data_IF_071306543268
#
_entry.id   IF_071306543268
#
_cell.length_a   1.000
_cell.length_b   1.000
_cell.length_c   1.000
_cell.angle_alpha   90.00
_cell.angle_beta   90.00
_cell.angle_gamma   90.00
#
_symmetry.space_group_name_H-M   'P 1'
#
loop_
_entity.id
_entity.type
_entity.pdbx_description
1 polymer ?
#
# COMPACT_ATOMS: atom_id res chain seq x y z
N UNK A 1 -17.09 27.06 -16.21
CA UNK A 1 -17.13 25.82 -15.93
C UNK A 1 -16.00 25.66 -14.96
N UNK A 2 -16.32 24.93 -13.52
CA UNK A 2 -15.58 24.89 -12.82
C UNK A 2 -14.14 23.79 -13.11
N UNK A 3 -12.82 24.38 -13.05
CA UNK A 3 -11.68 22.91 -12.91
C UNK A 3 -11.71 22.48 -11.53
N UNK A 4 -11.63 21.01 -11.98
CA UNK A 4 -11.29 20.11 -10.65
C UNK A 4 -9.32 19.69 -10.51
N UNK A 5 -8.89 20.07 -9.42
CA UNK A 5 -7.60 19.47 -9.11
C UNK A 5 -7.80 17.93 -8.66
N UNK A 6 -7.05 17.09 -8.62
CA UNK A 6 -6.98 15.73 -8.30
C UNK A 6 -5.28 15.79 -7.26
N UNK A 7 -5.29 15.10 -6.51
CA UNK A 7 -4.16 14.24 -5.84
C UNK A 7 -4.38 12.97 -5.76
N UNK A 8 -3.93 12.64 -6.51
CA UNK A 8 -3.62 10.79 -6.05
C UNK A 8 -2.52 10.49 -6.22
N UNK A 9 -2.48 9.54 -5.04
CA UNK A 9 -1.32 9.23 -4.04
C UNK A 9 -1.19 7.77 -4.09
N UNK A 10 0.07 7.01 -4.78
CA UNK A 10 -0.20 5.45 -4.84
C UNK A 10 0.68 4.52 -3.77
N UNK A 11 -0.51 3.94 -2.69
CA UNK A 11 -0.04 3.04 -1.76
C UNK A 11 0.12 1.99 -2.06
N UNK A 12 1.32 1.31 -2.00
CA UNK A 12 2.31 0.35 -2.13
C UNK A 12 3.28 -0.10 -1.40
N UNK A 13 3.98 0.70 -0.36
CA UNK A 13 4.95 -0.07 -0.01
C UNK A 13 6.23 -0.97 -0.64
N UNK A 14 6.51 -1.48 -0.14
CA UNK A 14 7.75 -2.65 -0.99
C UNK A 14 6.68 -3.05 -2.00
N UNK A 15 5.93 -3.30 -2.40
CA UNK A 15 4.95 -3.57 -3.56
C UNK A 15 5.11 -3.06 -4.93
N UNK A 16 5.38 -1.83 -4.36
CA UNK A 16 5.40 -0.55 -5.54
C UNK A 16 7.27 -0.88 -5.83
N UNK A 17 8.30 -1.14 -5.79
CA UNK A 17 9.93 -1.08 -5.69
C UNK A 17 10.41 -2.30 -5.63
N UNK A 18 9.30 -3.74 -5.16
CA UNK A 18 10.29 -4.68 -4.99
C UNK A 18 11.14 -5.59 -6.33
N UNK A 19 10.89 -5.04 -7.32
CA UNK A 19 11.97 -5.78 -8.48
C UNK A 19 12.88 -4.57 -8.81
N UNK A 20 13.49 -3.63 -7.52
CA UNK A 20 14.36 -2.48 -8.05
C UNK A 20 15.06 -2.45 -6.61
N UNK A 21 14.22 -2.46 -5.90
CA UNK A 21 14.59 -1.88 -4.30
C UNK A 21 14.38 -3.59 -3.06
N UNK A 22 15.45 -4.14 -2.28
CA UNK A 22 15.38 -5.04 -1.13
C UNK A 22 14.60 -4.00 0.00
N UNK A 23 14.21 -4.69 0.71
CA UNK A 23 13.43 -3.82 2.33
C UNK A 23 14.76 -3.28 2.90
N UNK A 24 16.00 -3.99 2.70
CA UNK A 24 17.23 -3.48 3.72
C UNK A 24 17.57 -2.30 2.70
N UNK A 25 17.66 -2.16 1.65
CA UNK A 25 18.25 -1.31 0.66
C UNK A 25 17.12 0.40 0.64
N UNK A 26 15.97 -0.18 0.86
CA UNK A 26 15.00 1.39 0.70
C UNK A 26 14.54 1.11 2.14
N UNK A 27 14.68 0.63 3.36
CA UNK A 27 14.44 0.73 4.91
C UNK A 27 13.79 1.65 5.51
N UNK A 28 14.58 2.76 5.05
CA UNK A 28 14.69 4.35 5.88
C UNK A 28 12.96 5.11 4.94
N UNK A 29 12.92 4.65 3.57
CA UNK A 29 11.89 5.54 3.01
C UNK A 29 10.52 4.47 3.61
N UNK A 30 10.34 3.42 3.42
CA UNK A 30 9.53 2.17 4.32
C UNK A 30 9.11 1.76 5.53
N UNK A 31 10.11 2.58 6.49
CA UNK A 31 9.90 2.60 7.68
C UNK A 31 8.85 3.68 8.20
N UNK A 32 9.56 5.02 7.31
CA UNK A 32 8.81 6.48 7.63
C UNK A 32 7.32 6.28 7.32
N UNK A 33 6.65 5.37 5.66
CA UNK A 33 5.44 5.54 5.36
C UNK A 33 4.38 5.88 6.32
N UNK A 34 4.26 5.43 7.77
CA UNK A 34 3.27 5.58 8.50
C UNK A 34 3.16 6.70 9.06
N UNK A 35 4.16 7.21 9.35
CA UNK A 35 4.70 9.06 9.38
C UNK A 35 4.02 9.82 8.91
N UNK A 36 4.31 9.32 7.28
CA UNK A 36 3.71 10.36 6.27
C UNK A 36 2.46 10.11 5.67
N UNK A 37 1.70 9.03 6.12
CA UNK A 37 0.28 9.23 6.01
C UNK A 37 0.02 10.12 7.30
N UNK A 38 0.35 9.69 8.39
CA UNK A 38 -0.10 10.51 9.31
C UNK A 38 0.27 11.95 8.99
N UNK A 39 1.34 12.74 8.83
CA UNK A 39 0.95 13.57 8.35
C UNK A 39 0.50 14.34 7.26
N UNK A 40 -0.01 13.60 6.27
CA UNK A 40 -1.01 14.10 5.28
C UNK A 40 -2.39 13.89 5.52
N UNK A 41 -2.71 13.05 6.57
CA UNK A 41 -4.01 13.41 6.83
C UNK A 41 -4.11 14.01 8.27
N UNK A 42 -3.43 15.02 8.47
CA UNK A 42 -3.42 15.82 9.30
C UNK A 42 -3.61 17.45 8.46
N UNK A 43 -2.15 17.10 7.14
CA UNK A 43 -2.50 18.40 6.52
C UNK A 43 -3.49 19.12 5.72
N UNK A 44 -4.28 17.18 5.01
CA UNK A 44 -5.41 17.68 4.22
C UNK A 44 -6.42 17.83 5.00
N UNK A 45 -6.53 17.33 6.10
CA UNK A 45 -7.60 18.22 7.40
C UNK A 45 -7.66 19.31 7.36
N UNK A 46 -6.02 20.02 8.04
CA UNK A 46 -6.38 21.45 8.27
C UNK A 46 -6.85 22.47 6.94
N UNK A 47 -6.31 22.08 5.74
CA UNK A 47 -6.78 22.31 4.73
C UNK A 47 -7.68 22.18 3.86
N UNK A 48 -8.99 21.27 4.61
CA UNK A 48 -10.07 21.02 4.26
C UNK A 48 -9.44 20.34 2.06
N UNK A 49 -8.22 19.43 1.99
CA UNK A 49 -8.17 18.90 0.87
C UNK A 49 -8.61 17.85 0.93
N UNK A 50 -9.05 16.81 -0.21
CA UNK A 50 -9.58 15.44 -0.34
C UNK A 50 -8.45 15.00 -1.24
N UNK A 51 -7.99 13.84 -0.61
CA UNK A 51 -6.88 12.66 -1.14
C UNK A 51 -7.79 11.23 -1.78
N UNK A 52 -6.87 10.90 -2.86
CA UNK A 52 -7.36 10.16 -3.09
C UNK A 52 -6.16 8.65 -3.21
N UNK A 53 -6.12 8.02 -2.29
CA UNK A 53 -5.21 6.72 -1.82
C UNK A 53 -5.38 5.62 -3.23
N UNK A 54 -4.56 6.04 -3.96
CA UNK A 54 -4.57 4.08 -5.05
C UNK A 54 -3.78 3.02 -4.46
N UNK A 55 -4.29 2.23 -4.04
CA UNK A 55 -3.84 1.20 -2.96
C UNK A 55 -3.63 -0.24 -3.71
N UNK A 56 -2.29 -0.63 -3.20
CA UNK A 56 -2.23 -1.80 -3.93
C UNK A 56 -3.01 -2.97 -2.99
N UNK A 57 -3.74 -3.87 -3.67
CA UNK A 57 -4.54 -4.50 -2.94
C UNK A 57 -4.20 -5.82 -1.77
N UNK A 58 -3.04 -6.33 -2.33
CA UNK A 58 -2.51 -6.98 -1.32
C UNK A 58 -2.00 -6.61 -0.01
N UNK A 59 -1.70 -5.05 0.69
CA UNK A 59 -1.69 -4.11 1.71
C UNK A 59 -3.25 -4.51 2.76
N UNK A 60 -4.46 -4.78 1.59
CA UNK A 60 -5.53 -4.81 2.31
C UNK A 60 -5.39 -6.41 3.23
N UNK A 61 -4.86 -6.91 3.27
CA UNK A 61 -4.89 -8.65 3.84
C UNK A 61 -4.48 -8.41 5.35
N UNK A 62 -4.92 -8.85 6.17
CA UNK A 62 -4.54 -8.93 7.38
C UNK A 62 -4.05 -9.80 8.18
N UNK A 63 -3.44 -11.18 7.45
CA UNK A 63 -2.10 -11.93 7.64
C UNK A 63 -1.92 -12.64 6.20
N UNK A 64 -0.83 -13.30 6.29
CA UNK A 64 -0.77 -14.07 4.81
C UNK A 64 -1.57 -14.76 4.76
N UNK A 65 -2.15 -15.54 5.60
CA UNK A 65 -3.10 -16.51 5.00
C UNK A 65 -4.32 -15.91 4.10
N UNK A 66 -5.15 -14.40 5.24
CA UNK A 66 -6.11 -13.96 4.15
C UNK A 66 -5.86 -13.45 3.33
N UNK A 67 -4.15 -12.90 2.89
CA UNK A 67 -3.40 -12.44 1.31
C UNK A 67 -3.39 -13.78 0.54
N UNK A 68 -2.96 -14.83 0.82
CA UNK A 68 -3.12 -16.05 -0.13
C UNK A 68 -4.37 -16.59 -0.42
N UNK A 69 -5.45 -16.44 0.32
CA UNK A 69 -7.13 -16.87 -0.09
C UNK A 69 -7.60 -16.07 -0.71
N UNK A 70 -7.17 -14.38 -0.61
CA UNK A 70 -8.07 -13.45 -1.71
C UNK A 70 -7.08 -13.06 -2.90
N UNK A 71 -6.14 -13.54 -2.90
CA UNK A 71 -4.89 -13.45 -4.71
C UNK A 71 -5.80 -14.20 -5.08
N UNK A 72 -5.54 -13.92 -6.56
CA UNK A 72 -6.21 -14.52 -7.81
C UNK A 72 -6.07 -15.93 -7.71
N UNK A 73 -6.77 -16.58 -8.41
CA UNK A 73 -6.65 -18.54 -8.24
C UNK A 73 -6.05 -18.40 -9.92
N UNK A 74 -6.25 -17.38 -11.02
CA UNK A 74 -5.77 -17.28 -12.47
C UNK A 74 -4.21 -16.32 -12.40
N UNK A 75 -3.28 -16.55 -12.24
CA UNK A 75 -2.09 -15.52 -11.99
C UNK A 75 -1.55 -15.22 -13.40
N UNK A 76 -1.55 -13.84 -13.96
CA UNK A 76 -0.61 -13.60 -15.17
C UNK A 76 0.51 -14.02 -15.45
N UNK A 77 0.91 -14.59 -16.34
CA UNK A 77 2.04 -15.45 -16.77
C UNK A 77 2.79 -13.78 -17.33
N UNK A 78 3.89 -14.08 -16.29
CA UNK A 78 5.25 -12.64 -16.17
C UNK A 78 6.23 -13.19 -17.08
N UNK A 79 6.65 -13.01 -18.66
CA UNK A 79 7.94 -13.16 -19.19
C UNK A 79 9.25 -12.90 -18.68
N UNK A 80 9.39 -11.63 -17.60
CA UNK A 80 10.28 -11.54 -16.80
C UNK A 80 10.17 -12.02 -15.15
N UNK A 81 10.13 -13.31 -14.83
CA UNK A 81 9.66 -13.74 -13.47
C UNK A 81 10.16 -12.47 -12.50
N UNK A 82 11.16 -11.45 -12.73
CA UNK A 82 11.12 -10.60 -11.62
C UNK A 82 10.23 -9.54 -11.16
N UNK A 83 9.13 -9.63 -12.40
CA UNK A 83 7.87 -8.52 -11.95
C UNK A 83 7.27 -9.37 -11.43
N UNK A 84 6.58 -10.67 -10.93
CA UNK A 84 6.06 -11.32 -10.48
C UNK A 84 6.14 -11.02 -8.95
N UNK A 85 4.90 -10.34 -8.24
CA UNK A 85 4.55 -10.09 -7.36
C UNK A 85 4.48 -11.07 -5.86
N UNK A 86 3.82 -12.28 -6.98
CA UNK A 86 3.12 -13.65 -5.96
C UNK A 86 5.02 -14.10 -5.65
N UNK A 87 5.90 -14.12 -6.17
CA UNK A 87 6.84 -14.64 -5.75
C UNK A 87 7.40 -14.07 -4.65
N UNK A 88 7.27 -13.65 -3.79
CA UNK A 88 7.63 -12.74 -2.13
C UNK A 88 6.43 -13.22 -1.75
N UNK A 89 5.35 -13.52 -1.59
CA UNK A 89 4.62 -14.05 -0.88
C UNK A 89 5.21 -15.73 0.11
N UNK A 90 6.38 -16.00 -0.07
CA UNK A 90 6.80 -17.30 0.39
C UNK A 90 7.84 -16.67 1.47
N UNK A 91 8.44 -15.42 1.38
CA UNK A 91 9.04 -14.67 1.76
C UNK A 91 9.35 -13.73 2.86
N UNK A 92 7.70 -12.99 2.83
CA UNK A 92 7.18 -12.02 3.73
C UNK A 92 6.81 -12.59 5.23
N UNK A 93 6.62 -11.66 5.73
CA UNK A 93 6.23 -12.09 7.27
C UNK A 93 4.52 -12.52 7.06
N UNK A 94 4.38 -12.64 8.90
CA UNK A 94 3.02 -13.44 8.91
C UNK A 94 1.73 -12.50 8.74
N UNK A 95 1.99 -11.02 9.39
CA UNK A 95 1.27 -10.19 9.45
C UNK A 95 1.68 -8.66 9.22
N UNK A 96 1.02 -7.71 9.37
CA UNK A 96 1.60 -6.06 9.48
C UNK A 96 2.27 -6.24 10.73
N UNK A 97 1.99 -6.74 12.10
CA UNK A 97 3.18 -6.56 12.92
C UNK A 97 4.60 -7.30 13.26
N UNK A 98 4.83 -8.14 12.07
CA UNK A 98 5.97 -9.12 12.20
C UNK A 98 6.88 -8.14 10.17
N UNK A 99 5.89 -7.67 9.44
CA UNK A 99 6.54 -7.51 8.46
C UNK A 99 5.32 -5.72 7.84
N UNK A 100 5.77 -4.51 8.66
CA UNK A 100 5.06 -3.60 8.22
C UNK A 100 5.40 -2.93 6.71
N UNK A 101 6.28 -3.86 6.33
CA UNK A 101 7.02 -3.46 4.45
C UNK A 101 5.96 -4.02 3.31
N UNK A 102 5.11 -5.05 3.96
CA UNK A 102 4.24 -6.02 2.90
C UNK A 102 2.58 -5.83 3.52
N UNK A 103 1.98 -5.51 4.33
CA UNK A 103 0.99 -5.26 5.44
C UNK A 103 0.71 -4.26 5.46
N UNK A 104 -0.34 -3.17 5.27
CA UNK A 104 -0.85 -1.90 5.93
C UNK A 104 -2.45 -1.46 6.27
N UNK A 105 -3.13 -2.46 6.28
CA UNK A 105 -4.02 -2.86 6.98
C UNK A 105 -4.69 -1.55 7.94
N UNK A 106 -3.67 -1.37 8.88
CA UNK A 106 -4.01 -0.07 10.24
C UNK A 106 -3.94 1.42 9.48
N UNK A 107 -2.68 1.10 8.37
CA UNK A 107 -2.71 2.98 7.45
C UNK A 107 -4.15 2.74 6.80
N UNK A 108 -4.35 2.12 6.41
CA UNK A 108 -6.09 1.43 5.17
C UNK A 108 -6.77 2.23 6.15
N UNK A 109 -7.15 1.48 7.28
CA UNK A 109 -8.09 2.33 8.39
C UNK A 109 -8.06 3.58 8.85
N UNK A 110 -6.99 3.57 9.17
CA UNK A 110 -6.81 5.63 9.42
C UNK A 110 -7.47 6.18 8.53
N UNK A 111 -7.10 5.91 7.08
CA UNK A 111 -7.71 6.49 6.08
C UNK A 111 -9.00 6.81 5.84
N UNK A 112 -9.43 5.61 6.04
CA UNK A 112 -10.76 5.42 5.93
C UNK A 112 -12.12 5.92 7.11
N UNK A 113 -11.00 6.20 8.25
CA UNK A 113 -11.73 6.59 9.35
C UNK A 113 -11.87 7.80 9.07
N UNK A 114 -11.07 8.74 8.64
CA UNK A 114 -11.31 10.19 8.36
C UNK A 114 -12.49 10.26 7.45
N UNK A 115 -13.03 9.94 7.22
CA UNK A 115 -14.24 9.62 6.37
C UNK A 115 -14.40 11.01 5.04
N UNK A 116 -13.09 11.62 4.52
CA UNK A 116 -12.50 12.37 3.60
C UNK A 116 -11.89 12.17 2.65
N UNK A 117 -11.30 11.11 2.49
CA UNK A 117 -10.64 10.22 1.54
C UNK A 117 -10.77 9.30 0.89
N UNK A 118 -10.56 9.10 -0.22
CA UNK A 118 -10.98 7.98 -1.18
C UNK A 118 -10.20 6.88 -1.03
N UNK A 119 -10.23 5.78 -0.99
CA UNK A 119 -9.46 4.59 -1.07
C UNK A 119 -10.14 3.89 -2.71
N UNK A 120 -9.00 4.21 -3.94
CA UNK A 120 -8.88 3.06 -4.89
C UNK A 120 -8.11 2.05 -4.67
N UNK A 121 -8.28 1.54 -5.52
CA UNK A 121 -7.06 -0.05 -6.42
C UNK A 121 -6.15 0.82 -6.80
N UNK A 122 -4.71 0.46 -6.94
CA UNK A 122 -3.90 0.84 -7.95
C UNK A 122 -3.38 -1.00 -9.05
#
# INVERSE_FOLDING_TARGET
MKGHFVISLDYEIHWGVFDKKSVQDYHENLSSVNFVIDRLLELSNRYDVKLTFSTVGLLFAENKEDLISHSPKQKPSYSNTKFNPYNLISDIGNSERDDPFHYALSGIQKIKNTGNHELGTH
#
